data_IF_309607193988
#
_entry.id   IF_309607193988
#
_cell.length_a   1.000
_cell.length_b   1.000
_cell.length_c   1.000
_cell.angle_alpha   90.00
_cell.angle_beta   90.00
_cell.angle_gamma   90.00
#
_symmetry.space_group_name_H-M   'P 1'
#
loop_
_entity.id
_entity.type
_entity.pdbx_description
1 polymer ?
#
# COMPACT_ATOMS: atom_id res chain seq x y z
N UNK A 1 1.09 28.18 -57.36
CA UNK A 1 0.96 27.64 -55.56
C UNK A 1 2.16 26.45 -55.86
N UNK A 2 2.06 25.70 -56.85
CA UNK A 2 2.33 24.14 -56.89
C UNK A 2 4.01 24.38 -56.92
N UNK A 3 4.21 25.02 -58.06
CA UNK A 3 5.51 25.24 -58.16
C UNK A 3 6.16 26.04 -56.70
N UNK A 4 5.67 26.64 -56.25
CA UNK A 4 6.38 27.37 -54.86
C UNK A 4 6.93 25.91 -53.51
N UNK A 5 5.52 25.09 -53.63
CA UNK A 5 6.08 23.95 -53.04
C UNK A 5 7.05 23.13 -53.83
N UNK A 6 7.29 23.04 -55.30
CA UNK A 6 8.23 21.79 -55.70
C UNK A 6 9.69 22.78 -55.28
N UNK A 7 9.73 24.35 -55.24
CA UNK A 7 11.19 24.60 -55.00
C UNK A 7 10.91 24.43 -53.86
N UNK A 8 10.40 24.97 -52.47
CA UNK A 8 10.63 24.57 -51.73
C UNK A 8 11.39 23.32 -51.29
N UNK A 9 10.50 22.46 -51.59
CA UNK A 9 11.26 20.50 -51.76
C UNK A 9 12.41 20.66 -52.59
N UNK A 10 12.62 20.92 -53.28
CA UNK A 10 14.57 20.94 -54.14
C UNK A 10 15.21 21.89 -53.22
N UNK A 11 15.07 22.80 -52.35
CA UNK A 11 15.76 23.18 -51.52
C UNK A 11 16.13 22.48 -50.83
N UNK A 12 15.03 21.78 -50.10
CA UNK A 12 15.48 20.98 -48.99
C UNK A 12 16.34 19.51 -49.09
N UNK A 13 15.89 19.16 -50.60
CA UNK A 13 17.11 18.18 -51.43
C UNK A 13 18.18 18.59 -51.67
N UNK A 14 18.73 19.80 -51.81
CA UNK A 14 19.89 20.37 -52.50
C UNK A 14 20.31 20.43 -51.61
N UNK A 15 19.99 20.69 -50.26
CA UNK A 15 21.40 20.17 -48.68
C UNK A 15 20.51 19.57 -47.71
N UNK A 16 20.23 17.88 -48.05
CA UNK A 16 19.96 17.53 -47.09
C UNK A 16 20.44 17.15 -45.99
N UNK A 17 22.01 17.33 -46.05
CA UNK A 17 22.62 17.27 -44.22
C UNK A 17 21.88 18.28 -43.75
N UNK A 18 21.97 19.31 -44.03
CA UNK A 18 21.50 20.61 -43.25
C UNK A 18 20.08 20.56 -42.51
N UNK A 19 18.89 20.20 -43.71
CA UNK A 19 17.79 19.65 -43.62
C UNK A 19 17.88 18.68 -42.32
N UNK A 20 18.60 17.18 -42.83
CA UNK A 20 18.40 16.50 -42.02
C UNK A 20 18.99 16.83 -40.30
N UNK A 21 19.80 17.07 -40.33
CA UNK A 21 20.65 17.54 -38.84
C UNK A 21 19.72 18.75 -38.20
N UNK A 22 18.82 19.62 -38.91
CA UNK A 22 17.93 20.72 -38.28
C UNK A 22 16.37 19.65 -37.57
N UNK A 23 16.19 19.02 -38.73
CA UNK A 23 15.02 18.02 -38.17
C UNK A 23 15.48 17.08 -36.76
N UNK A 24 16.50 16.71 -37.14
CA UNK A 24 16.82 15.83 -36.09
C UNK A 24 17.03 16.51 -34.58
N UNK A 25 17.40 18.18 -34.58
CA UNK A 25 17.85 18.51 -33.37
C UNK A 25 16.41 19.08 -33.35
N UNK A 26 15.46 19.50 -33.70
CA UNK A 26 13.96 19.36 -33.85
C UNK A 26 13.37 18.63 -32.97
N UNK A 27 13.33 17.06 -33.31
CA UNK A 27 12.70 16.10 -32.96
C UNK A 27 13.23 15.20 -31.59
N UNK A 28 14.71 15.78 -31.66
CA UNK A 28 15.50 15.45 -29.93
C UNK A 28 14.65 16.32 -29.51
N UNK A 29 14.39 18.20 -29.59
CA UNK A 29 14.20 18.83 -28.75
C UNK A 29 12.69 18.41 -28.05
N UNK A 30 11.66 17.99 -28.92
CA UNK A 30 10.30 18.00 -28.47
C UNK A 30 10.32 16.22 -27.87
N UNK A 31 10.95 15.37 -28.41
CA UNK A 31 11.26 14.36 -27.89
C UNK A 31 11.83 14.37 -26.19
N UNK A 32 12.33 14.74 -25.85
CA UNK A 32 13.01 15.14 -24.51
C UNK A 32 12.42 16.09 -23.76
N UNK A 33 11.17 16.62 -23.86
CA UNK A 33 10.35 17.66 -23.38
C UNK A 33 9.37 16.77 -23.14
N UNK A 34 8.53 15.93 -24.00
CA UNK A 34 7.82 14.71 -24.14
C UNK A 34 7.97 13.78 -22.79
N UNK A 35 9.57 13.62 -23.12
CA UNK A 35 9.63 12.31 -22.07
C UNK A 35 10.05 13.06 -20.51
N UNK A 36 10.37 14.34 -20.13
CA UNK A 36 10.29 15.06 -18.77
C UNK A 36 8.88 15.12 -18.32
N UNK A 37 8.37 15.86 -19.07
CA UNK A 37 6.96 15.75 -19.11
C UNK A 37 6.08 14.29 -18.56
N UNK A 38 6.12 13.67 -19.47
CA UNK A 38 5.36 11.78 -19.19
C UNK A 38 5.87 11.54 -17.71
N UNK A 39 7.24 11.44 -17.55
CA UNK A 39 7.55 10.94 -16.02
C UNK A 39 7.46 11.80 -14.94
N UNK A 40 7.20 13.28 -15.02
CA UNK A 40 6.53 14.14 -13.65
C UNK A 40 5.57 13.58 -13.31
N UNK A 41 4.55 13.75 -14.75
CA UNK A 41 2.97 13.48 -14.47
C UNK A 41 3.23 11.63 -14.19
N UNK A 42 3.64 11.12 -14.71
CA UNK A 42 3.89 9.28 -13.73
C UNK A 42 4.53 9.46 -12.29
N UNK A 43 5.19 10.01 -12.07
CA UNK A 43 5.60 10.39 -10.66
C UNK A 43 4.57 10.82 -9.49
N UNK A 44 4.23 12.14 -10.42
CA UNK A 44 3.05 12.89 -9.30
C UNK A 44 1.44 11.84 -9.27
N UNK A 45 1.45 11.32 -10.02
CA UNK A 45 0.13 10.27 -10.57
C UNK A 45 0.51 9.25 -9.10
N UNK A 46 1.71 8.94 -9.08
CA UNK A 46 2.29 7.85 -8.52
C UNK A 46 2.27 7.88 -6.84
N UNK A 47 2.90 9.35 -7.03
CA UNK A 47 3.04 10.08 -5.36
C UNK A 47 1.67 10.11 -4.88
N UNK A 48 0.57 10.68 -5.44
CA UNK A 48 -0.85 10.89 -5.10
C UNK A 48 -1.74 9.73 -4.98
N UNK A 49 -1.26 8.66 -5.90
CA UNK A 49 -1.45 6.97 -5.26
C UNK A 49 -1.09 6.80 -4.38
N UNK A 50 0.13 6.79 -3.41
CA UNK A 50 0.86 6.10 -2.67
C UNK A 50 0.23 7.71 -1.77
N UNK A 51 -0.54 8.36 -1.04
CA UNK A 51 -0.58 9.70 -0.73
C UNK A 51 -2.26 8.70 -0.11
N UNK A 52 -2.73 8.92 -1.05
CA UNK A 52 -3.79 8.43 -1.28
C UNK A 52 -4.59 7.31 -0.33
N UNK A 53 -3.66 6.62 -1.06
CA UNK A 53 -3.87 4.80 -1.26
C UNK A 53 -3.04 4.36 0.38
N UNK A 54 -2.25 5.20 0.83
CA UNK A 54 -1.28 4.64 1.92
C UNK A 54 -1.71 5.01 2.76
N UNK A 55 -3.24 5.47 2.90
CA UNK A 55 -4.27 6.20 4.29
C UNK A 55 -3.31 7.13 5.38
N UNK A 56 -2.56 8.38 4.11
CA UNK A 56 -1.97 9.69 4.73
C UNK A 56 -3.81 10.56 4.74
N UNK A 57 -4.76 10.32 4.44
CA UNK A 57 -5.94 10.57 4.74
C UNK A 57 -6.38 10.13 6.63
N UNK A 58 -6.25 9.38 7.14
CA UNK A 58 -6.52 8.51 8.33
C UNK A 58 -5.48 9.61 9.03
N UNK A 59 -6.26 9.58 10.39
CA UNK A 59 -5.55 10.03 11.93
C UNK A 59 -5.56 8.68 12.42
N UNK A 60 -4.29 8.07 13.26
CA UNK A 60 -4.24 7.17 14.05
C UNK A 60 -4.39 7.74 15.30
N UNK A 61 -5.49 7.22 16.26
CA UNK A 61 -5.34 8.09 17.15
C UNK A 61 -4.78 6.48 18.35
N UNK A 62 -3.68 7.01 19.07
CA UNK A 62 -2.86 5.57 19.62
C UNK A 62 -3.22 5.57 21.11
N UNK A 63 -3.34 5.01 21.68
CA UNK A 63 -2.45 5.28 23.54
C UNK A 63 -1.02 5.34 23.35
N UNK A 64 -0.70 7.02 24.38
CA UNK A 64 0.86 7.09 24.78
C UNK A 64 1.11 6.73 26.05
N UNK A 65 2.45 5.99 26.04
CA UNK A 65 2.66 6.55 27.82
C UNK A 65 3.82 7.14 27.52
N UNK A 66 3.81 8.40 28.68
CA UNK A 66 4.84 9.60 28.21
C UNK A 66 5.60 9.71 26.91
N UNK A 67 6.90 9.54 26.38
CA UNK A 67 6.77 9.52 24.76
C UNK A 67 6.62 8.37 24.16
N UNK A 68 6.10 7.61 24.17
CA UNK A 68 6.19 6.33 23.61
C UNK A 68 4.64 5.52 23.71
N UNK A 69 4.41 5.03 22.21
CA UNK A 69 3.04 4.69 22.18
C UNK A 69 2.80 3.12 22.96
N UNK A 70 1.95 2.99 23.23
CA UNK A 70 1.59 1.93 24.67
C UNK A 70 1.12 0.50 24.01
N UNK A 71 2.46 -0.16 24.40
CA UNK A 71 2.09 -1.47 23.62
C UNK A 71 1.11 -2.12 24.65
N UNK A 72 0.21 -2.77 23.52
CA UNK A 72 -1.12 -3.92 24.29
C UNK A 72 -0.73 -4.95 24.33
N UNK A 73 0.71 -5.72 24.67
CA UNK A 73 1.35 -6.60 24.92
C UNK A 73 1.34 -7.16 26.17
N UNK A 74 1.30 -6.28 27.39
CA UNK A 74 1.12 -6.18 28.45
C UNK A 74 -0.25 -6.14 29.44
N UNK A 75 -1.46 -6.19 28.02
CA UNK A 75 -2.70 -5.96 28.33
C UNK A 75 -2.92 -4.53 28.55
N UNK A 76 -3.97 -4.20 28.88
CA UNK A 76 -4.97 -2.99 29.02
C UNK A 76 -4.63 -2.37 30.32
N UNK A 77 -3.83 -1.35 30.56
CA UNK A 77 -3.92 -0.16 31.77
C UNK A 77 -4.99 -0.57 32.57
N UNK A 78 -4.91 -0.13 33.79
CA UNK A 78 -6.00 -0.07 34.94
C UNK A 78 -6.73 1.52 34.47
N UNK A 79 -7.76 1.63 34.52
CA UNK A 79 -8.20 2.86 34.73
C UNK A 79 -8.22 3.34 33.26
N UNK A 80 -8.47 2.73 31.85
CA UNK A 80 -8.24 2.62 30.33
C UNK A 80 -9.70 2.01 29.77
N UNK A 81 -10.15 2.69 29.92
CA UNK A 81 -11.62 2.07 29.23
C UNK A 81 -11.16 1.58 27.73
N UNK A 82 -11.99 0.31 27.38
CA UNK A 82 -11.90 -0.12 25.52
C UNK A 82 -12.86 1.15 25.22
N UNK A 83 -12.70 0.94 23.94
CA UNK A 83 -13.51 1.90 22.83
C UNK A 83 -14.34 1.14 23.09
N UNK A 84 -15.94 1.81 22.83
CA UNK A 84 -17.30 1.47 23.10
C UNK A 84 -17.74 1.42 21.77
N UNK A 85 -18.73 1.13 21.40
CA UNK A 85 -19.66 0.96 20.37
C UNK A 85 -20.42 2.64 19.87
N UNK A 86 -20.53 2.73 20.95
CA UNK A 86 -21.27 4.09 20.86
C UNK A 86 -20.29 5.23 21.06
N UNK A 87 -18.54 5.44 21.64
CA UNK A 87 -17.78 5.78 20.85
C UNK A 87 -17.26 5.78 19.65
N UNK A 88 -17.11 4.68 18.85
CA UNK A 88 -17.06 4.24 17.72
C UNK A 88 -17.80 4.98 16.78
N UNK A 89 -19.35 5.08 17.24
CA UNK A 89 -20.30 5.57 16.48
C UNK A 89 -20.25 6.80 16.81
N UNK A 90 -20.08 7.68 17.62
CA UNK A 90 -20.20 9.17 17.32
C UNK A 90 -18.95 9.60 16.58
N UNK A 91 -17.71 9.09 16.82
CA UNK A 91 -16.31 9.35 15.80
C UNK A 91 -17.11 9.28 14.35
N UNK A 92 -17.56 8.51 13.97
CA UNK A 92 -18.44 8.02 12.81
C UNK A 92 -19.15 9.40 11.97
N UNK A 93 -19.94 10.10 13.48
CA UNK A 93 -20.17 10.93 12.85
C UNK A 93 -19.98 12.42 12.95
N UNK A 94 -18.73 12.25 12.92
CA UNK A 94 -18.25 13.91 13.18
C UNK A 94 -17.75 14.44 11.69
N UNK A 95 -18.05 15.25 11.25
CA UNK A 95 -17.88 16.13 10.15
C UNK A 95 -16.91 15.70 9.20
N UNK A 96 -16.64 15.58 7.93
CA UNK A 96 -15.42 15.17 7.28
C UNK A 96 -15.11 13.87 7.48
N UNK A 97 -15.48 12.95 8.77
CA UNK A 97 -14.86 11.37 9.07
C UNK A 97 -15.64 10.64 8.04
N UNK A 98 -14.91 9.89 6.78
CA UNK A 98 -15.46 8.82 5.59
C UNK A 98 -15.57 7.59 6.84
N UNK A 99 -15.06 7.33 7.01
CA UNK A 99 -14.77 5.80 8.23
C UNK A 99 -13.86 5.79 9.18
N UNK A 100 -14.50 4.87 10.11
CA UNK A 100 -13.39 4.48 11.21
C UNK A 100 -13.44 3.23 11.52
N UNK A 101 -12.10 2.66 11.83
CA UNK A 101 -11.88 1.50 12.03
C UNK A 101 -11.15 1.35 13.24
N UNK A 102 -11.17 -0.11 13.82
CA UNK A 102 -10.17 -0.34 15.12
C UNK A 102 -8.88 -1.40 14.87
N UNK A 103 -8.06 -1.11 15.19
CA UNK A 103 -7.63 -2.36 15.31
C UNK A 103 -6.62 -2.43 16.69
N UNK A 104 -5.77 -3.77 16.68
CA UNK A 104 -4.64 -3.69 17.55
C UNK A 104 -3.49 -4.76 17.39
N UNK A 105 -2.39 -3.93 17.46
CA UNK A 105 -1.34 -4.26 16.29
C UNK A 105 -0.42 -5.00 17.76
N UNK A 106 0.11 -6.29 17.67
CA UNK A 106 0.95 -6.98 18.51
C UNK A 106 2.37 -7.38 17.69
N UNK A 107 3.45 -6.99 18.55
CA UNK A 107 4.78 -7.35 17.93
C UNK A 107 4.55 -9.09 17.65
N UNK A 108 4.75 -9.93 16.59
CA UNK A 108 5.17 -11.08 16.24
C UNK A 108 6.11 -11.36 16.33
N UNK A 109 6.53 -12.34 18.16
CA UNK A 109 7.88 -12.67 18.10
C UNK A 109 7.71 -14.06 17.90
N UNK A 110 8.40 -15.17 16.57
CA UNK A 110 8.38 -16.00 16.15
C UNK A 110 6.85 -16.37 16.70
N UNK A 111 5.82 -16.02 16.74
CA UNK A 111 4.42 -16.42 16.68
C UNK A 111 3.57 -16.66 16.07
N UNK A 112 4.56 -17.06 14.54
CA UNK A 112 3.64 -17.05 13.27
C UNK A 112 4.36 -18.27 12.58
N UNK A 113 3.69 -19.64 12.43
CA UNK A 113 4.13 -20.58 11.72
C UNK A 113 3.76 -21.36 10.63
N UNK A 114 4.32 -21.60 9.79
CA UNK A 114 3.79 -22.93 9.03
C UNK A 114 4.67 -23.93 8.73
N UNK A 115 4.57 -24.70 9.03
CA UNK A 115 5.13 -26.18 9.11
C UNK A 115 6.35 -26.25 10.05
N UNK A 116 7.49 -26.26 9.34
CA UNK A 116 9.33 -25.69 9.88
C UNK A 116 9.45 -24.25 9.65
N UNK A 117 8.79 -23.39 9.29
CA UNK A 117 8.91 -21.99 8.66
C UNK A 117 8.06 -21.35 9.86
N UNK A 118 8.87 -20.16 10.28
CA UNK A 118 8.68 -19.06 11.00
C UNK A 118 8.52 -17.69 10.57
N UNK A 119 7.86 -17.02 10.83
CA UNK A 119 8.16 -15.55 10.72
C UNK A 119 9.12 -14.70 11.40
N UNK A 120 10.22 -14.31 11.28
CA UNK A 120 10.91 -13.34 12.43
C UNK A 120 11.09 -12.11 12.36
N UNK A 121 9.71 -11.85 12.92
CA UNK A 121 9.34 -10.06 13.34
C UNK A 121 8.30 -9.70 12.30
N UNK A 122 7.73 -8.65 12.51
CA UNK A 122 6.53 -8.66 12.32
C UNK A 122 5.15 -8.42 12.82
N UNK A 123 4.20 -7.59 12.64
CA UNK A 123 3.25 -7.19 13.53
C UNK A 123 1.86 -8.62 13.19
N UNK A 124 1.37 -8.89 14.25
CA UNK A 124 0.23 -9.72 14.29
C UNK A 124 -1.29 -8.60 14.27
N UNK A 125 -1.79 -8.21 13.38
CA UNK A 125 -3.14 -6.89 13.68
C UNK A 125 -4.62 -7.57 13.54
N UNK A 126 -4.76 -7.54 14.75
CA UNK A 126 -6.80 -7.78 14.70
C UNK A 126 -7.24 -6.68 14.10
N UNK A 127 -7.97 -6.81 13.39
CA UNK A 127 -8.70 -5.97 12.72
C UNK A 127 -10.27 -5.97 12.57
N UNK A 128 -11.06 -4.91 12.53
CA UNK A 128 -12.43 -4.79 11.51
C UNK A 128 -12.59 -5.39 10.29
N UNK A 129 -13.64 -5.39 9.72
CA UNK A 129 -14.08 -5.36 8.14
C UNK A 129 -13.47 -4.10 7.51
N UNK A 130 -13.28 -2.95 8.23
CA UNK A 130 -13.82 -1.70 7.35
C UNK A 130 -12.23 -1.18 7.44
N UNK A 131 -11.12 -2.32 7.77
CA UNK A 131 -9.76 -1.67 7.85
C UNK A 131 -8.69 -2.17 6.79
N UNK A 132 -9.20 -2.67 6.08
CA UNK A 132 -8.30 -2.62 4.77
C UNK A 132 -8.31 -1.13 3.55
N UNK A 133 -9.68 -1.10 3.68
CA UNK A 133 -10.43 0.39 2.87
C UNK A 133 -9.72 1.41 3.36
N UNK A 134 -9.81 1.36 4.68
CA UNK A 134 -9.65 2.81 5.76
C UNK A 134 -8.27 2.94 5.78
N UNK A 135 -7.62 1.72 5.63
CA UNK A 135 -5.97 1.85 5.73
C UNK A 135 -5.22 1.99 4.36
N UNK A 136 -5.70 2.08 3.06
CA UNK A 136 -5.93 2.11 1.70
C UNK A 136 -5.54 0.62 1.84
N UNK A 137 -5.58 -0.57 2.16
CA UNK A 137 -4.65 -1.80 1.48
C UNK A 137 -5.49 -1.92 0.22
N UNK A 138 -4.70 -2.55 -0.24
CA UNK A 138 -5.22 -3.37 -1.47
C UNK A 138 -5.71 -4.88 -1.66
N UNK A 139 -6.62 -5.57 -1.42
CA UNK A 139 -6.56 -6.68 -1.45
C UNK A 139 -6.21 -7.53 -3.03
N UNK A 140 -5.26 -8.24 -3.10
CA UNK A 140 -4.42 -8.45 -4.52
C UNK A 140 -5.07 -10.26 -4.67
N UNK A 141 -5.19 -11.43 -3.95
CA UNK A 141 -6.11 -12.66 -4.11
C UNK A 141 -6.59 -12.94 -3.01
N UNK A 142 -7.96 -13.61 -3.35
CA UNK A 142 -8.97 -13.61 -2.17
C UNK A 142 -9.86 -12.69 -1.51
N UNK A 143 -10.47 -12.18 -0.19
CA UNK A 143 -11.30 -11.34 0.35
C UNK A 143 -10.06 -11.46 1.49
N UNK A 144 -10.73 -9.88 2.03
CA UNK A 144 -10.58 -9.29 3.59
C UNK A 144 -11.21 -9.90 4.11
N UNK A 145 -10.74 -9.54 5.51
CA UNK A 145 -11.86 -9.65 6.59
C UNK A 145 -13.62 -8.95 6.89
N UNK A 146 -14.54 -10.55 7.12
CA UNK A 146 -15.63 -9.81 6.84
C UNK A 146 -16.34 -9.51 8.65
N UNK A 147 -17.55 -8.85 7.89
CA UNK A 147 -18.40 -9.02 9.53
C UNK A 147 -18.87 -10.17 9.87
N UNK A 148 -19.07 -10.85 9.27
CA UNK A 148 -19.51 -12.39 9.34
C UNK A 148 -18.18 -13.22 9.98
N UNK A 149 -17.00 -13.22 9.95
CA UNK A 149 -15.74 -13.49 10.23
C UNK A 149 -15.59 -13.06 11.18
N UNK A 150 -15.86 -11.51 11.54
CA UNK A 150 -15.49 -11.02 13.35
C UNK A 150 -16.91 -11.74 14.46
N UNK A 151 -18.17 -11.81 13.83
CA UNK A 151 -19.31 -11.63 14.78
C UNK A 151 -19.02 -13.64 14.69
N UNK A 152 -18.83 -14.42 14.01
CA UNK A 152 -18.60 -15.55 14.25
C UNK A 152 -17.29 -16.58 15.13
N UNK A 153 -16.56 -15.21 15.03
CA UNK A 153 -14.91 -15.37 16.13
C UNK A 153 -14.69 -16.72 14.91
N UNK A 154 -14.53 -16.09 13.43
CA UNK A 154 -13.58 -17.44 13.22
C UNK A 154 -12.59 -16.76 12.84
N UNK A 155 -11.33 -17.78 12.45
CA UNK A 155 -9.84 -17.81 12.70
C UNK A 155 -9.94 -18.03 11.39
N UNK A 156 -9.34 -16.45 10.68
CA UNK A 156 -8.98 -16.38 9.29
C UNK A 156 -8.37 -15.68 9.47
N UNK A 157 -7.15 -15.20 8.31
CA UNK A 157 -5.76 -14.52 8.44
C UNK A 157 -5.86 -14.29 7.27
N UNK A 158 -5.46 -12.58 6.85
CA UNK A 158 -4.84 -12.25 5.62
C UNK A 158 -3.70 -11.88 5.67
N UNK A 159 -2.61 -12.34 5.00
CA UNK A 159 -1.22 -12.00 4.65
C UNK A 159 -1.16 -10.58 4.11
N UNK A 160 0.37 -10.26 4.13
CA UNK A 160 1.25 -9.42 3.08
C UNK A 160 1.51 -9.75 2.15
N UNK A 161 1.98 -9.16 0.95
CA UNK A 161 2.87 -10.31 0.05
C UNK A 161 4.04 -10.81 0.25
N UNK A 162 5.45 -9.83 1.04
CA UNK A 162 6.06 -10.48 1.42
C UNK A 162 6.16 -11.68 2.28
N UNK A 163 5.11 -11.92 3.68
CA UNK A 163 4.95 -12.62 4.38
C UNK A 163 4.30 -14.18 3.74
N UNK A 164 3.34 -14.34 2.54
CA UNK A 164 3.03 -15.06 2.39
C UNK A 164 3.86 -15.40 1.24
N UNK A 165 4.48 -15.01 0.61
CA UNK A 165 6.47 -15.57 -0.34
C UNK A 165 6.84 -16.15 0.42
N UNK A 166 7.03 -15.74 1.97
CA UNK A 166 8.11 -16.02 2.96
C UNK A 166 7.58 -17.82 3.77
N UNK A 167 6.51 -17.51 3.47
CA UNK A 167 5.54 -18.81 4.25
C UNK A 167 5.40 -20.22 3.07
N UNK A 168 5.04 -19.03 1.97
CA UNK A 168 3.96 -19.80 0.77
C UNK A 168 5.22 -20.17 -0.45
N UNK A 169 6.37 -19.79 -0.64
CA UNK A 169 7.18 -19.53 -1.96
C UNK A 169 5.98 -18.84 -3.06
N UNK A 170 6.39 -19.80 -4.11
CA UNK A 170 4.89 -19.72 -5.10
C UNK A 170 3.75 -20.38 -4.91
N UNK A 171 3.53 -21.44 -4.22
CA UNK A 171 2.39 -22.17 -3.91
C UNK A 171 1.01 -21.19 -3.40
N UNK A 172 0.19 -20.70 -3.75
CA UNK A 172 -1.10 -20.34 -3.18
C UNK A 172 -1.67 -20.22 -2.15
N UNK A 173 -1.48 -19.16 -1.36
CA UNK A 173 -1.60 -19.18 0.13
C UNK A 173 -3.39 -19.57 0.84
N UNK A 174 -4.11 -18.85 -0.75
CA UNK A 174 -5.78 -19.17 0.34
C UNK A 174 -6.07 -20.59 0.21
N UNK A 175 -6.76 -20.34 1.50
CA UNK A 175 -7.92 -21.59 2.10
C UNK A 175 -6.30 -22.62 2.87
N UNK A 176 -4.95 -22.27 2.78
CA UNK A 176 -4.61 -23.04 3.41
C UNK A 176 -4.02 -22.33 5.18
N UNK A 177 -3.54 -22.93 6.11
CA UNK A 177 -3.45 -22.68 7.38
C UNK A 177 -2.49 -22.31 7.76
N UNK A 178 -2.29 -21.92 8.89
CA UNK A 178 -0.63 -20.92 9.56
C UNK A 178 -1.14 -20.82 10.95
N UNK A 179 -0.03 -21.33 11.76
CA UNK A 179 -0.21 -21.01 13.20
C UNK A 179 -0.01 -19.65 13.34
N UNK A 180 -1.43 -18.99 14.16
CA UNK A 180 -0.66 -17.93 15.11
C UNK A 180 -0.83 -18.03 16.64
N UNK A 181 0.69 -18.06 17.46
CA UNK A 181 0.78 -18.16 18.76
C UNK A 181 -0.03 -19.92 19.22
N UNK A 182 0.39 -20.74 18.69
CA UNK A 182 -0.04 -22.15 18.53
C UNK A 182 -1.65 -22.28 18.16
N UNK A 183 -2.47 -21.58 17.73
CA UNK A 183 -3.88 -21.22 17.41
C UNK A 183 -3.82 -21.58 15.65
N UNK A 184 -4.72 -22.35 14.99
CA UNK A 184 -4.48 -22.53 13.50
C UNK A 184 -5.74 -21.46 12.83
N UNK A 185 -4.85 -20.88 11.72
CA UNK A 185 -5.83 -19.40 11.00
C UNK A 185 -5.83 -19.97 9.58
N UNK A 186 -7.03 -20.28 9.08
CA UNK A 186 -7.31 -20.17 7.59
C UNK A 186 -7.01 -19.03 6.83
N UNK A 187 -5.86 -18.74 5.93
CA UNK A 187 -5.98 -17.86 5.15
C UNK A 187 -7.07 -17.57 4.34
N UNK A 188 -7.42 -16.23 4.14
CA UNK A 188 -8.64 -15.87 3.47
C UNK A 188 -8.08 -15.19 2.17
N UNK A 189 -6.99 -14.13 2.33
CA UNK A 189 -6.33 -12.97 1.34
C UNK A 189 -5.13 -12.54 1.63
N UNK A 190 -4.64 -12.31 0.35
CA UNK A 190 -3.34 -11.67 0.65
C UNK A 190 -3.69 -10.23 0.14
N UNK A 191 -2.74 -9.19 0.67
CA UNK A 191 -2.90 -7.58 1.00
C UNK A 191 -1.65 -7.23 -0.17
N UNK A 192 -1.82 -6.72 -0.53
CA UNK A 192 -0.46 -5.45 -1.11
C UNK A 192 0.51 -5.04 -0.17
N UNK A 193 2.09 -5.62 -0.05
CA UNK A 193 2.38 -4.65 0.85
C UNK A 193 2.11 -3.40 0.91
N UNK A 194 2.16 -2.31 2.08
CA UNK A 194 2.27 -1.17 2.78
C UNK A 194 3.78 -0.41 1.94
N UNK A 195 3.43 0.05 0.70
CA UNK A 195 4.72 0.99 0.39
C UNK A 195 4.85 2.00 1.10
N UNK A 196 5.50 1.59 1.82
CA UNK A 196 6.45 2.71 2.62
C UNK A 196 7.27 3.60 2.56
N UNK A 197 7.14 4.45 1.85
CA UNK A 197 8.16 5.90 1.35
C UNK A 197 9.26 5.92 2.60
N UNK A 198 9.85 4.73 2.73
CA UNK A 198 11.45 5.37 3.73
C UNK A 198 11.94 5.97 2.71
N UNK A 199 12.43 7.13 3.14
CA UNK A 199 13.64 7.60 2.17
C UNK A 199 15.24 7.20 3.00
N UNK A 200 15.56 5.83 2.15
CA UNK A 200 17.03 5.38 2.10
C UNK A 200 17.84 6.40 2.23
N UNK A 201 18.33 6.41 3.79
CA UNK A 201 19.14 6.98 4.72
C UNK A 201 20.22 6.60 4.20
N UNK A 202 20.93 6.62 3.24
CA UNK A 202 22.28 6.57 2.81
C UNK A 202 23.41 7.16 3.89
N UNK A 203 23.82 6.45 5.04
CA UNK A 203 24.96 6.87 6.03
C UNK A 203 26.00 7.25 4.97
N UNK A 204 26.17 8.45 4.62
CA UNK A 204 27.66 8.96 4.50
C UNK A 204 28.71 8.68 5.71
#
# INVERSE_FOLDING_TARGET
MIENIKLSFRGIFAHKMRSFLTMLGIIIGIASIIAIVSTIKGTNDQIEKNLIGSGNNTVKVALYQEDWEYSFDQGIPSGISTISKDTLEALKNIEHVEGVTLYRSRQSYQAIFRNNTSLDGGYIMGVNQDYFSIAGLTIKKGRGITEDDNKKFRQVAVLDETSAKLLFGEENPIGKTIEISSTPFTIVGVCADKETFEPTMESI
#
